data_IF_836336434751
#
_entry.id   IF_836336434751
#
_cell.length_a   1.000
_cell.length_b   1.000
_cell.length_c   1.000
_cell.angle_alpha   90.00
_cell.angle_beta   90.00
_cell.angle_gamma   90.00
#
_symmetry.space_group_name_H-M   'P 1'
#
loop_
_entity.id
_entity.type
_entity.pdbx_description
1 polymer ?
#
# COMPACT_ATOMS: atom_id res chain seq x y z
N UNK A 1 -7.51 -17.51 12.10
CA UNK A 1 -5.88 -17.26 12.85
C UNK A 1 -5.59 -15.95 13.41
N UNK A 2 -5.77 -16.11 14.48
CA UNK A 2 -5.46 -14.11 14.78
C UNK A 2 -3.60 -13.92 14.87
N UNK A 3 -3.40 -13.32 14.03
CA UNK A 3 -2.28 -12.21 13.80
C UNK A 3 -1.84 -11.21 14.53
N UNK A 4 -0.87 -11.11 15.76
CA UNK A 4 -0.83 -10.10 16.22
C UNK A 4 0.66 -9.57 16.01
N UNK A 5 1.06 -8.18 16.43
CA UNK A 5 2.54 -7.84 15.47
C UNK A 5 3.55 -8.11 16.28
N UNK A 6 3.56 -8.77 17.31
CA UNK A 6 4.33 -9.80 18.03
C UNK A 6 5.02 -10.74 17.66
N UNK A 7 4.31 -11.34 16.69
CA UNK A 7 5.37 -12.42 15.82
C UNK A 7 6.26 -11.51 14.76
N UNK A 8 7.63 -11.45 15.70
CA UNK A 8 8.72 -10.82 14.36
C UNK A 8 8.59 -11.25 12.89
N UNK A 9 8.36 -12.61 12.75
CA UNK A 9 8.02 -13.44 11.72
C UNK A 9 7.42 -12.87 10.78
N UNK A 10 6.27 -12.68 10.48
CA UNK A 10 4.99 -11.99 9.71
C UNK A 10 4.96 -10.15 9.60
N UNK A 11 5.94 -9.89 10.34
CA UNK A 11 5.80 -8.21 9.83
C UNK A 11 5.82 -7.39 8.73
N UNK A 12 6.49 -8.43 7.84
CA UNK A 12 6.57 -8.31 6.65
C UNK A 12 4.80 -8.76 5.54
N UNK A 13 4.19 -9.29 6.49
CA UNK A 13 3.14 -8.75 5.86
C UNK A 13 2.42 -8.23 5.79
N UNK A 14 2.47 -7.38 7.06
CA UNK A 14 1.34 -5.79 6.87
C UNK A 14 1.41 -4.88 5.47
N UNK A 15 0.59 -4.05 5.13
CA UNK A 15 0.88 -3.08 4.28
C UNK A 15 1.67 -2.00 4.62
N UNK A 16 2.09 -1.99 5.54
CA UNK A 16 2.91 -0.80 6.45
C UNK A 16 4.31 -1.11 6.01
N UNK A 17 4.60 -2.60 6.41
CA UNK A 17 6.41 -3.00 5.98
C UNK A 17 7.44 -2.27 5.20
N UNK A 18 8.50 -2.25 5.04
CA UNK A 18 9.36 -1.65 4.69
C UNK A 18 9.62 -1.91 2.91
N UNK A 19 8.64 -2.87 2.51
CA UNK A 19 8.86 -3.90 1.35
C UNK A 19 8.43 -2.64 0.42
N UNK A 20 9.53 -2.38 -0.79
CA UNK A 20 9.41 -1.61 -1.51
C UNK A 20 7.96 -1.80 -2.92
N UNK A 21 7.32 -1.72 -3.54
CA UNK A 21 6.58 -1.91 -4.69
C UNK A 21 6.55 -1.18 -5.68
N UNK A 22 7.39 -1.76 -7.06
CA UNK A 22 7.07 -1.28 -8.72
C UNK A 22 5.30 -1.12 -9.02
N UNK A 23 4.81 -0.45 -9.48
CA UNK A 23 3.53 -0.17 -9.99
C UNK A 23 3.69 0.77 -10.67
N UNK A 24 3.04 0.19 -12.36
CA UNK A 24 3.37 0.84 -12.84
C UNK A 24 4.95 2.01 -13.76
N UNK A 25 5.87 1.46 -13.49
CA UNK A 25 7.06 1.43 -13.87
C UNK A 25 7.26 2.80 -12.52
N UNK A 26 6.36 3.04 -11.64
CA UNK A 26 6.64 3.85 -10.51
C UNK A 26 6.84 3.13 -9.05
N UNK A 27 8.25 3.37 -8.26
CA UNK A 27 8.33 2.68 -6.78
C UNK A 27 7.69 3.11 -6.04
N UNK A 28 6.85 2.24 -4.56
CA UNK A 28 6.26 3.24 -3.69
C UNK A 28 7.15 2.46 -2.42
N UNK A 29 7.03 3.14 -1.09
CA UNK A 29 7.80 2.78 -0.21
C UNK A 29 7.09 1.78 0.35
N UNK A 30 5.84 1.52 0.34
CA UNK A 30 5.13 0.18 1.01
C UNK A 30 3.64 0.42 0.25
N UNK A 31 3.13 -0.68 0.40
CA UNK A 31 1.82 -0.93 -0.08
C UNK A 31 1.05 0.01 0.85
N UNK A 32 0.91 1.05 1.73
CA UNK A 32 0.64 1.86 2.71
C UNK A 32 0.11 2.47 1.32
N UNK A 33 1.66 3.03 0.95
CA UNK A 33 1.91 4.67 0.21
C UNK A 33 0.83 3.98 -1.24
N UNK A 34 0.81 2.68 -2.10
CA UNK A 34 0.54 2.68 -2.67
C UNK A 34 -1.07 2.99 -2.67
N UNK A 35 -1.49 2.05 -2.02
CA UNK A 35 -3.13 2.15 -1.86
C UNK A 35 -3.41 3.07 -1.31
N UNK A 36 -2.85 4.35 -0.84
CA UNK A 36 -3.67 5.75 -0.47
C UNK A 36 -3.08 6.47 -1.67
N UNK A 37 -2.05 6.13 -2.51
CA UNK A 37 -2.19 7.24 -3.92
C UNK A 37 -3.01 6.80 -4.58
N UNK A 38 -3.65 5.72 -5.17
CA UNK A 38 -4.46 5.33 -6.39
C UNK A 38 -5.81 5.57 -5.72
N UNK A 39 -6.36 6.08 -4.60
CA UNK A 39 -7.45 7.17 -4.25
C UNK A 39 -7.37 8.31 -5.50
N UNK A 40 -6.30 8.95 -5.42
CA UNK A 40 -6.24 9.97 -6.23
C UNK A 40 -5.59 9.95 -8.25
N UNK A 41 -5.25 8.46 -8.97
CA UNK A 41 -5.09 8.21 -10.09
C UNK A 41 -6.55 7.61 -10.79
N UNK A 42 -6.33 8.28 -12.15
CA UNK A 42 -5.02 9.04 -12.39
C UNK A 42 -5.52 10.63 -12.72
N UNK A 43 -6.69 10.81 -11.90
CA UNK A 43 -7.18 12.04 -12.53
C UNK A 43 -6.46 13.41 -11.46
N UNK A 44 -5.64 12.95 -10.39
CA UNK A 44 -4.74 14.01 -9.74
C UNK A 44 -3.77 13.29 -9.01
N UNK A 45 -2.70 13.08 -10.02
CA UNK A 45 -1.50 12.31 -10.15
C UNK A 45 -0.28 12.85 -9.08
N UNK A 46 -0.60 14.66 -9.18
CA UNK A 46 0.10 15.48 -7.96
C UNK A 46 0.21 14.86 -6.36
N UNK A 47 -1.60 14.66 -6.10
CA UNK A 47 -0.92 14.29 -4.74
C UNK A 47 -0.77 12.57 -4.54
N UNK A 48 -1.39 12.15 -5.42
CA UNK A 48 -0.48 10.52 -5.46
C UNK A 48 1.01 10.68 -5.07
N UNK A 49 1.66 11.66 -6.06
CA UNK A 49 3.21 11.47 -6.35
C UNK A 49 3.57 11.99 -4.46
N UNK A 50 2.71 13.17 -4.15
CA UNK A 50 3.14 13.81 -2.45
C UNK A 50 3.00 12.40 -1.54
N UNK A 51 1.76 11.48 -1.41
CA UNK A 51 1.85 10.73 -0.45
C UNK A 51 2.78 9.39 -0.60
N UNK A 52 3.28 9.12 -2.32
CA UNK A 52 4.11 8.31 -2.57
C UNK A 52 5.56 8.44 -2.44
N UNK A 53 5.71 10.14 -2.01
CA UNK A 53 7.09 10.91 -1.41
C UNK A 53 7.11 11.30 0.21
N UNK A 54 6.33 11.20 0.57
CA UNK A 54 5.98 10.67 2.26
C UNK A 54 7.01 10.05 2.92
N UNK A 55 7.85 10.51 3.53
CA UNK A 55 9.14 10.02 3.80
C UNK A 55 8.62 9.22 5.26
N UNK A 56 7.72 10.12 6.36
CA UNK A 56 6.86 9.27 7.47
C UNK A 56 5.54 9.02 7.07
N UNK A 57 5.65 7.73 7.37
CA UNK A 57 4.76 6.74 6.98
C UNK A 57 2.97 7.04 7.74
N UNK A 58 3.58 7.88 9.05
CA UNK A 58 2.40 8.28 10.29
C UNK A 58 1.64 9.15 9.28
N UNK A 59 2.74 10.19 8.30
CA UNK A 59 2.18 11.50 7.49
C UNK A 59 1.44 11.45 6.39
N UNK A 60 0.77 9.42 5.73
CA UNK A 60 0.61 9.13 4.59
C UNK A 60 -1.15 9.48 4.71
N UNK A 61 -1.64 8.95 5.72
CA UNK A 61 -3.02 8.91 6.03
C UNK A 61 -3.43 10.60 6.71
N UNK A 62 -2.97 10.81 7.21
CA UNK A 62 -3.08 12.58 7.12
C UNK A 62 -3.50 13.64 5.82
N UNK A 63 -2.39 13.23 5.41
CA UNK A 63 -2.42 13.97 3.85
C UNK A 63 -3.37 13.06 3.07
N UNK A 64 -3.77 12.02 3.10
CA UNK A 64 -4.76 11.41 1.84
C UNK A 64 -5.74 12.35 2.56
N UNK A 65 -6.21 11.97 3.99
CA UNK A 65 -7.67 12.79 4.54
C UNK A 65 -7.68 14.34 4.11
N UNK A 66 -6.37 14.73 4.47
CA UNK A 66 -6.40 16.74 3.93
C UNK A 66 -6.95 16.71 2.34
N UNK A 67 -7.16 15.67 0.91
CA UNK A 67 -7.33 15.74 0.13
C UNK A 67 -8.76 15.21 -0.39
N UNK A 68 -9.19 14.36 0.94
CA UNK A 68 -10.75 13.52 0.87
C UNK A 68 -11.28 13.71 -0.04
N UNK A 69 -11.74 15.16 -0.34
CA UNK A 69 -12.54 16.03 -1.69
C UNK A 69 -11.94 15.52 -3.22
N UNK A 70 -10.73 14.68 -3.40
CA UNK A 70 -10.36 14.46 -4.66
C UNK A 70 -10.26 13.13 -5.22
N UNK A 71 -11.02 12.39 -3.42
CA UNK A 71 -10.87 10.38 -3.69
C UNK A 71 -11.95 10.39 -5.20
N UNK A 72 -11.22 9.45 -6.01
CA UNK A 72 -12.21 8.74 -6.81
C UNK A 72 -13.52 8.25 -6.73
N UNK A 73 -14.34 8.35 -7.46
CA UNK A 73 -15.65 8.26 -6.97
C UNK A 73 -16.24 6.92 -6.54
N UNK A 74 -15.08 5.91 -6.87
CA UNK A 74 -15.84 4.24 -7.07
C UNK A 74 -14.84 3.89 -6.15
N UNK A 75 -14.02 4.83 -5.35
CA UNK A 75 -13.12 4.33 -4.00
C UNK A 75 -13.73 3.31 -3.15
N UNK A 76 -14.73 4.00 -2.77
CA UNK A 76 -15.96 2.44 -1.81
C UNK A 76 -16.12 1.16 -2.20
N UNK A 77 -16.22 1.28 -3.78
CA UNK A 77 -16.74 0.06 -4.05
C UNK A 77 -15.17 -0.96 -4.39
N UNK A 78 -13.97 -0.43 -4.52
CA UNK A 78 -13.14 -0.97 -5.54
C UNK A 78 -11.73 -0.68 -4.16
N UNK A 79 -11.92 -0.23 -2.87
CA UNK A 79 -10.74 -0.27 -2.31
C UNK A 79 -9.94 -2.00 -1.82
N UNK A 80 -11.03 -2.83 -1.44
CA UNK A 80 -10.63 -4.00 -1.15
C UNK A 80 -9.64 -4.90 -2.51
N UNK A 81 -10.33 -4.94 -3.39
CA UNK A 81 -9.53 -5.89 -4.60
C UNK A 81 -8.51 -4.85 -4.74
N UNK A 82 -8.59 -3.36 -4.59
CA UNK A 82 -7.28 -2.77 -5.01
C UNK A 82 -5.92 -3.60 -3.80
N UNK A 83 -6.05 -3.31 -2.85
CA UNK A 83 -5.46 -3.89 -1.40
C UNK A 83 -5.02 -4.91 -1.80
N UNK A 84 -5.90 -6.05 -2.37
CA UNK A 84 -5.48 -7.28 -2.58
C UNK A 84 -4.53 -7.67 -3.86
N UNK A 85 -4.60 -6.73 -4.68
CA UNK A 85 -3.90 -6.89 -5.94
C UNK A 85 -3.01 -5.90 -4.99
N UNK A 86 -2.61 -5.06 -5.01
CA UNK A 86 -1.35 -4.67 -4.39
C UNK A 86 -0.40 -5.65 -3.48
N UNK A 87 -1.06 -6.38 -2.74
CA UNK A 87 -0.78 -7.59 -1.78
C UNK A 87 0.25 -8.59 -2.44
N UNK A 88 -0.58 -8.89 -3.54
CA UNK A 88 -0.22 -10.31 -4.56
C UNK A 88 1.04 -9.25 -5.52
N UNK A 89 0.85 -8.39 -5.57
CA UNK A 89 1.92 -7.64 -6.27
C UNK A 89 3.44 -7.51 -5.10
N UNK A 90 3.20 -7.28 -4.06
CA UNK A 90 3.96 -6.73 -3.09
C UNK A 90 4.72 -8.48 -2.64
N UNK A 91 4.02 -9.64 -2.39
CA UNK A 91 4.32 -10.72 -2.40
C UNK A 91 4.79 -11.29 -3.51
N UNK A 92 4.53 -11.01 -4.85
CA UNK A 92 5.31 -11.60 -5.98
C UNK A 92 7.06 -10.79 -6.32
N UNK A 93 7.31 -9.13 -5.75
CA UNK A 93 7.99 -8.69 -5.97
C UNK A 93 9.23 -9.25 -4.68
N UNK A 94 8.69 -9.78 -3.72
CA UNK A 94 9.51 -10.22 -2.29
C UNK A 94 9.57 -11.85 -2.16
N UNK A 95 10.16 -12.68 -3.01
CA UNK A 95 10.37 -13.84 -2.69
C UNK A 95 10.06 -14.15 -1.31
N UNK A 96 11.30 -13.69 -0.52
CA UNK A 96 11.19 -14.00 1.12
C UNK A 96 9.98 -14.34 2.06
N UNK A 97 8.70 -13.02 1.57
CA UNK A 97 7.65 -12.85 2.13
C UNK A 97 6.84 -14.06 1.53
N UNK A 98 6.75 -14.44 0.41
CA UNK A 98 6.03 -15.54 -0.47
C UNK A 98 6.05 -17.09 0.35
N UNK A 99 7.78 -17.16 -0.01
CA UNK A 99 7.55 -18.38 0.62
C UNK A 99 7.45 -18.28 2.15
N UNK A 100 7.54 -17.51 3.02
CA UNK A 100 7.00 -17.45 4.39
C UNK A 100 5.42 -18.03 4.41
N UNK A 101 4.73 -17.02 3.31
CA UNK A 101 3.12 -17.68 3.48
C UNK A 101 2.43 -18.82 2.88
N UNK A 102 3.29 -19.46 2.14
CA UNK A 102 3.57 -20.97 1.87
C UNK A 102 4.04 -22.08 2.59
N UNK A 103 5.23 -21.89 3.73
CA UNK A 103 5.50 -22.26 4.82
C UNK A 103 4.73 -22.66 6.11
N UNK A 104 3.95 -21.32 5.96
CA UNK A 104 2.96 -21.29 7.07
C UNK A 104 1.05 -21.93 7.01
#
# INVERSE_FOLDING_TARGET
>A
LIFTQSSQQYQGFFPHSPHRIMYQNTTYPTATHLHEALKYLPSHPTIADQIRLCLNLAAVYPLSTANQKYVRTDWGAVFLDEMEKILELKFRQHPELRDLLIEG
#
